data_IF_369114029931
#
_entry.id   IF_369114029931
#
_cell.length_a   1.000
_cell.length_b   1.000
_cell.length_c   1.000
_cell.angle_alpha   90.00
_cell.angle_beta   90.00
_cell.angle_gamma   90.00
#
_symmetry.space_group_name_H-M   'P 1'
#
loop_
_entity.id
_entity.type
_entity.pdbx_description
1 polymer ?
#
# COMPACT_ATOMS: atom_id res chain seq x y z
N UNK A 1 -27.47 -1.41 -6.01
CA UNK A 1 -27.49 0.03 -5.34
C UNK A 1 -26.24 0.68 -6.66
N UNK A 2 -26.41 2.28 -6.74
CA UNK A 2 -25.40 3.26 -7.14
C UNK A 2 -24.86 3.72 -6.26
N UNK A 3 -23.41 3.19 -6.67
CA UNK A 3 -22.48 3.52 -5.65
C UNK A 3 -21.35 4.51 -6.22
N UNK A 4 -21.25 5.80 -5.48
CA UNK A 4 -20.26 6.86 -6.17
C UNK A 4 -19.45 6.58 -6.33
N UNK A 5 -17.97 6.22 -6.08
CA UNK A 5 -16.95 5.90 -5.62
C UNK A 5 -16.32 7.48 -5.64
N UNK A 6 -15.15 8.11 -5.20
CA UNK A 6 -14.62 9.43 -5.56
C UNK A 6 -12.97 9.44 -4.76
N UNK A 7 -12.34 9.74 -5.88
CA UNK A 7 -11.17 9.57 -6.02
C UNK A 7 -10.62 11.14 -6.39
N UNK A 8 -9.42 11.69 -5.69
CA UNK A 8 -8.80 12.73 -6.04
C UNK A 8 -7.56 12.43 -7.14
N UNK A 9 -7.44 11.44 -7.90
CA UNK A 9 -6.51 11.49 -8.43
C UNK A 9 -6.65 10.68 -10.06
N UNK A 10 -5.94 10.95 -11.07
CA UNK A 10 -6.41 9.86 -12.00
C UNK A 10 -6.71 8.34 -12.39
N UNK A 11 -7.41 7.66 -13.05
CA UNK A 11 -7.80 6.41 -13.37
C UNK A 11 -7.64 6.06 -14.82
N UNK A 12 -7.10 4.78 -14.85
CA UNK A 12 -6.44 4.10 -14.02
C UNK A 12 -5.00 5.21 -14.00
N UNK A 13 -3.49 4.38 -13.79
CA UNK A 13 -3.74 3.14 -12.72
C UNK A 13 -4.17 3.50 -10.99
N UNK A 14 -5.19 2.76 -10.63
CA UNK A 14 -5.11 2.41 -9.03
C UNK A 14 -5.90 1.03 -8.25
N UNK A 15 -4.70 -0.07 -8.16
CA UNK A 15 -5.25 -1.08 -8.35
C UNK A 15 -6.29 -1.35 -7.34
N UNK A 16 -6.29 -0.62 -6.12
CA UNK A 16 -7.17 -0.86 -5.18
C UNK A 16 -8.43 -0.26 -5.47
N UNK A 17 -8.92 0.83 -5.71
CA UNK A 17 -10.23 1.07 -6.24
C UNK A 17 -10.64 0.33 -7.41
N UNK A 18 -9.87 -0.01 -8.19
CA UNK A 18 -10.23 -1.04 -9.50
C UNK A 18 -10.83 -2.44 -8.71
N UNK A 19 -10.15 -2.83 -7.52
CA UNK A 19 -10.49 -4.02 -7.29
C UNK A 19 -11.86 -4.15 -6.47
N UNK A 20 -12.33 -2.74 -5.61
CA UNK A 20 -12.96 -2.53 -4.56
C UNK A 20 -14.15 -2.46 -5.61
N UNK A 21 -14.04 -1.91 -6.60
CA UNK A 21 -15.07 -1.56 -7.65
C UNK A 21 -15.94 -2.73 -8.54
N UNK A 22 -14.63 -3.67 -9.16
CA UNK A 22 -15.30 -4.69 -9.82
C UNK A 22 -15.77 -5.61 -9.04
N UNK A 23 -15.32 -5.94 -7.74
CA UNK A 23 -16.40 -6.71 -6.59
C UNK A 23 -17.34 -6.27 -6.25
N UNK A 24 -17.75 -5.11 -6.41
CA UNK A 24 -18.78 -4.70 -6.02
C UNK A 24 -19.75 -4.79 -7.16
N UNK A 25 -19.37 -4.84 -8.34
CA UNK A 25 -20.01 -5.04 -10.04
C UNK A 25 -20.15 -6.34 -9.74
N UNK A 26 -19.57 -6.86 -9.45
CA UNK A 26 -19.73 -8.62 -9.62
C UNK A 26 -20.72 -9.38 -8.37
N UNK A 27 -21.33 -8.09 -7.49
CA UNK A 27 -22.42 -8.51 -7.08
C UNK A 27 -23.70 -7.63 -7.03
N UNK A 28 -23.40 -6.95 -8.59
CA UNK A 28 -24.42 -6.71 -9.41
C UNK A 28 -24.38 -4.69 -8.73
N UNK A 29 -23.72 -4.26 -8.13
CA UNK A 29 -23.77 -2.91 -7.48
C UNK A 29 -23.67 -2.12 -9.14
N UNK A 30 -24.33 -1.00 -9.18
CA UNK A 30 -23.58 0.09 -10.39
C UNK A 30 -22.55 0.94 -9.46
N UNK A 31 -21.77 0.86 -10.37
CA UNK A 31 -20.13 1.71 -9.75
C UNK A 31 -20.02 2.95 -10.87
N UNK A 32 -20.30 3.85 -10.15
CA UNK A 32 -19.27 5.26 -10.95
C UNK A 32 -18.36 5.77 -10.46
N UNK A 33 -17.26 5.87 -10.75
CA UNK A 33 -16.22 6.70 -10.59
C UNK A 33 -15.81 8.25 -10.35
N UNK A 34 -15.85 8.67 -9.56
CA UNK A 34 -15.21 10.46 -10.13
C UNK A 34 -13.89 10.17 -10.12
N UNK A 35 -13.13 10.90 -10.99
CA UNK A 35 -11.91 10.98 -10.76
C UNK A 35 -11.23 11.89 -11.71
N UNK A 36 -9.87 12.77 -11.44
CA UNK A 36 -9.61 13.69 -11.93
C UNK A 36 -8.55 13.48 -13.33
N UNK A 37 -8.65 14.15 -14.62
CA UNK A 37 -7.90 14.48 -15.42
C UNK A 37 -7.09 15.58 -15.57
N UNK A 38 -5.98 15.39 -16.23
CA UNK A 38 -5.03 16.72 -16.60
C UNK A 38 -4.56 16.75 -17.86
N UNK A 39 -5.49 15.83 -19.03
CA UNK A 39 -5.45 15.54 -20.27
C UNK A 39 -5.99 15.18 -20.81
N UNK A 40 -5.88 14.92 -22.51
CA UNK A 40 -7.04 14.74 -22.93
C UNK A 40 -8.07 13.49 -23.34
N UNK A 41 -7.79 13.20 -21.97
CA UNK A 41 -8.83 11.52 -21.62
C UNK A 41 -10.14 11.75 -22.05
N UNK A 42 -11.01 10.58 -22.52
CA UNK A 42 -12.79 11.15 -22.65
C UNK A 42 -12.99 11.11 -21.44
N UNK A 43 -13.87 12.39 -21.19
CA UNK A 43 -14.61 12.91 -20.32
C UNK A 43 -15.51 11.68 -19.53
N UNK A 44 -15.78 10.59 -19.95
CA UNK A 44 -16.41 9.37 -19.73
C UNK A 44 -16.03 8.11 -20.68
N UNK A 45 -15.87 6.90 -19.73
CA UNK A 45 -15.74 5.49 -20.96
C UNK A 45 -16.45 4.43 -19.29
N UNK A 46 -16.06 3.20 -20.00
CA UNK A 46 -16.41 2.55 -19.22
C UNK A 46 -15.18 1.62 -18.78
N UNK A 47 -14.84 1.03 -17.63
CA UNK A 47 -13.08 -0.06 -17.73
C UNK A 47 -13.72 -0.86 -16.70
N UNK A 48 -14.08 -2.03 -17.06
CA UNK A 48 -13.67 -3.35 -16.34
C UNK A 48 -15.21 -3.34 -15.60
N UNK A 49 -15.95 -2.80 -15.96
CA UNK A 49 -17.53 -2.54 -16.02
C UNK A 49 -17.82 -1.11 -15.37
N UNK A 50 -16.70 -0.22 -14.47
CA UNK A 50 -16.71 0.88 -14.23
C UNK A 50 -17.10 2.14 -15.07
N UNK A 51 -18.46 2.51 -14.60
CA UNK A 51 -18.33 3.84 -14.72
C UNK A 51 -17.74 5.25 -14.58
N UNK A 52 -16.27 5.35 -15.38
CA UNK A 52 -15.70 6.28 -14.95
C UNK A 52 -15.74 7.47 -15.68
N UNK A 53 -16.04 8.96 -14.32
CA UNK A 53 -16.92 9.87 -14.84
C UNK A 53 -15.01 10.73 -14.44
N UNK A 54 -14.48 11.59 -15.43
CA UNK A 54 -12.97 12.28 -15.25
C UNK A 54 -13.63 13.69 -15.09
N UNK A 55 -13.25 14.57 -14.52
CA UNK A 55 -13.54 15.97 -14.04
C UNK A 55 -12.17 16.65 -14.10
N UNK A 56 -12.30 17.49 -15.58
CA UNK A 56 -10.66 18.39 -15.24
C UNK A 56 -10.38 19.04 -14.41
N UNK A 57 -9.17 18.84 -13.93
CA UNK A 57 -8.23 19.70 -12.81
C UNK A 57 -7.12 20.42 -13.43
N UNK A 58 -6.41 21.04 -12.63
CA UNK A 58 -4.90 21.70 -13.00
C UNK A 58 -3.86 21.64 -12.13
N UNK A 59 -2.49 22.10 -12.67
CA UNK A 59 -1.56 21.77 -11.65
C UNK A 59 -1.75 23.02 -10.26
N UNK A 60 -2.55 23.89 -10.44
CA UNK A 60 -2.38 24.50 -9.46
C UNK A 60 -3.87 24.16 -8.25
N UNK A 61 -4.91 23.24 -8.58
CA UNK A 61 -5.82 22.97 -7.92
C UNK A 61 -5.32 22.01 -7.65
N UNK A 62 -4.41 20.97 -7.95
CA UNK A 62 -3.90 20.28 -7.26
C UNK A 62 -2.90 20.15 -6.49
N UNK A 63 -1.99 21.31 -6.19
CA UNK A 63 -0.86 21.95 -5.80
C UNK A 63 -1.91 22.43 -4.03
N UNK A 64 -2.99 23.13 -4.70
CA UNK A 64 -3.95 23.01 -3.04
C UNK A 64 -4.28 22.30 -2.68
N UNK A 65 -4.21 21.14 -3.26
CA UNK A 65 -4.64 19.87 -2.17
C UNK A 65 -4.02 19.45 -0.57
N UNK A 66 -3.08 19.59 -1.17
CA UNK A 66 -2.10 19.92 -0.44
C UNK A 66 -2.32 20.77 1.01
N UNK A 67 -2.88 22.35 0.97
CA UNK A 67 -3.15 22.84 1.61
C UNK A 67 -4.88 22.58 2.11
N UNK A 68 -5.33 21.58 1.43
CA UNK A 68 -6.86 21.80 1.92
C UNK A 68 -7.41 21.86 2.49
N UNK A 69 -6.64 21.78 3.94
CA UNK A 69 -6.92 21.68 5.57
C UNK A 69 -6.42 23.20 5.68
N UNK A 70 -5.93 23.79 4.98
CA UNK A 70 -5.24 25.71 5.72
C UNK A 70 -5.99 26.55 4.69
N UNK A 71 -6.47 26.08 3.45
CA UNK A 71 -6.95 26.84 2.03
C UNK A 71 -7.87 26.47 2.01
N UNK A 72 -9.18 26.53 1.70
CA UNK A 72 -10.69 25.95 1.24
C UNK A 72 -10.76 25.99 0.20
N UNK A 73 -9.92 26.87 -0.47
CA UNK A 73 -10.29 26.57 -2.70
C UNK A 73 -10.50 25.27 -2.96
N UNK A 74 -9.64 24.07 -2.43
CA UNK A 74 -9.26 22.76 -3.27
C UNK A 74 -10.92 22.37 -3.22
N UNK A 75 -11.18 22.35 -1.57
CA UNK A 75 -12.36 21.48 -1.14
C UNK A 75 -13.47 22.45 -1.55
N UNK A 76 -13.72 23.64 -2.18
CA UNK A 76 -14.95 24.15 -2.54
C UNK A 76 -15.46 23.77 -4.22
N UNK A 77 -13.88 23.85 -4.49
CA UNK A 77 -14.09 23.57 -5.95
C UNK A 77 -14.21 22.02 -6.27
N UNK A 78 -13.89 20.90 -5.54
CA UNK A 78 -14.43 19.71 -6.02
C UNK A 78 -15.35 19.37 -5.26
N UNK A 79 -16.34 20.04 -4.02
CA UNK A 79 -17.39 19.95 -3.32
C UNK A 79 -18.67 20.26 -4.55
N UNK A 80 -18.37 21.43 -5.61
CA UNK A 80 -19.17 21.79 -6.59
C UNK A 80 -19.15 20.12 -7.87
N UNK A 81 -17.86 20.11 -8.13
CA UNK A 81 -17.63 18.79 -8.97
C UNK A 81 -18.73 17.62 -8.19
N UNK A 82 -18.43 17.39 -7.44
CA UNK A 82 -18.84 15.85 -6.29
C UNK A 82 -20.57 16.06 -6.57
N UNK A 83 -20.68 17.25 -6.05
CA UNK A 83 -22.35 17.52 -5.91
C UNK A 83 -23.01 17.53 -7.41
N UNK A 84 -22.77 17.93 -8.24
CA UNK A 84 -23.17 17.55 -9.19
C UNK A 84 -22.95 16.33 -10.14
N UNK A 85 -21.87 15.47 -9.51
CA UNK A 85 -21.70 14.24 -9.69
C UNK A 85 -22.72 13.12 -9.05
N UNK A 86 -23.08 13.14 -8.02
CA UNK A 86 -23.75 12.95 -7.06
C UNK A 86 -25.30 12.53 -7.30
N UNK A 87 -25.64 14.07 -7.77
CA UNK A 87 -26.85 14.23 -8.31
C UNK A 87 -27.21 13.67 -9.93
N UNK A 88 -26.14 13.96 -10.56
CA UNK A 88 -26.22 13.45 -12.29
C UNK A 88 -26.66 11.76 -11.99
N UNK A 89 -25.49 10.98 -11.62
CA UNK A 89 -25.68 9.63 -11.56
C UNK A 89 -27.13 9.32 -10.46
N UNK A 90 -27.46 9.83 -9.65
CA UNK A 90 -28.60 9.51 -8.66
C UNK A 90 -27.70 8.65 -7.97
N UNK A 91 -26.52 9.02 -7.28
CA UNK A 91 -25.90 7.93 -6.25
C UNK A 91 -26.42 7.72 -5.26
N UNK A 92 -26.61 6.79 -4.17
CA UNK A 92 -27.13 6.51 -3.30
C UNK A 92 -26.36 5.86 -2.15
N UNK A 93 -24.93 5.59 -2.23
CA UNK A 93 -23.99 5.91 -1.15
C UNK A 93 -22.75 6.38 -1.99
N UNK A 94 -22.24 6.87 -1.16
CA UNK A 94 -20.73 7.53 -1.53
C UNK A 94 -19.36 6.61 -1.04
N UNK A 95 -18.67 6.09 -1.44
CA UNK A 95 -17.05 5.75 -1.06
C UNK A 95 -15.88 6.46 -1.05
N UNK A 96 -15.52 6.81 -0.35
CA UNK A 96 -14.07 8.02 -0.12
C UNK A 96 -13.08 7.50 -0.55
N UNK A 97 -12.19 7.82 -1.29
CA UNK A 97 -10.82 7.33 -1.38
C UNK A 97 -9.93 8.33 -0.95
N UNK A 98 -9.56 7.88 0.52
CA UNK A 98 -8.29 8.90 1.19
C UNK A 98 -9.10 10.29 1.84
N UNK A 99 -8.57 10.39 3.05
CA UNK A 99 -8.73 12.08 3.35
C UNK A 99 -8.83 13.17 2.71
N UNK A 100 -7.85 12.53 1.98
CA UNK A 100 -7.66 14.19 0.50
C UNK A 100 -8.88 15.31 0.39
N UNK A 101 -9.68 14.13 -0.29
CA UNK A 101 -11.18 14.10 -1.12
C UNK A 101 -12.07 14.51 0.16
N UNK A 102 -11.87 14.23 1.22
CA UNK A 102 -13.03 13.87 2.30
C UNK A 102 -14.17 15.01 2.66
N UNK A 103 -13.14 16.18 2.87
CA UNK A 103 -13.99 17.53 3.16
C UNK A 103 -14.36 18.07 2.12
N UNK A 104 -14.35 17.72 0.69
CA UNK A 104 -15.26 17.61 -0.37
C UNK A 104 -16.59 17.49 -0.49
N UNK A 105 -16.18 16.29 -0.13
CA UNK A 105 -17.21 15.09 -0.13
C UNK A 105 -18.44 15.63 0.96
N UNK A 106 -17.66 15.66 1.72
CA UNK A 106 -18.68 16.11 3.47
C UNK A 106 -19.56 17.21 2.97
N UNK A 107 -19.16 18.22 2.51
CA UNK A 107 -19.73 19.87 2.08
C UNK A 107 -20.32 19.61 0.69
N UNK A 108 -20.09 18.67 -0.02
CA UNK A 108 -21.24 17.77 -0.88
C UNK A 108 -21.95 17.52 -0.89
N UNK A 109 -22.29 16.67 0.16
CA UNK A 109 -23.41 15.89 0.78
C UNK A 109 -24.07 16.61 1.72
N UNK A 110 -23.80 17.47 1.94
CA UNK A 110 -24.85 17.63 3.26
C UNK A 110 -25.93 18.23 3.53
N UNK A 111 -26.42 18.74 2.01
CA UNK A 111 -28.28 18.50 2.08
C UNK A 111 -29.01 17.63 1.11
N UNK A 112 -27.85 16.33 0.63
CA UNK A 112 -28.24 14.75 0.56
C UNK A 112 -28.22 14.14 1.58
N UNK A 113 -27.54 13.86 2.27
CA UNK A 113 -27.03 12.99 3.69
C UNK A 113 -27.07 11.52 3.32
N UNK A 114 -26.36 11.40 2.12
CA UNK A 114 -26.13 9.62 1.72
C UNK A 114 -25.37 9.25 2.50
N UNK A 115 -25.27 8.13 2.34
CA UNK A 115 -24.66 7.52 3.67
C UNK A 115 -22.97 7.86 2.94
N UNK A 116 -22.16 7.63 3.66
CA UNK A 116 -20.38 7.59 3.65
C UNK A 116 -19.69 6.36 3.77
N UNK A 117 -19.02 5.71 3.20
CA UNK A 117 -17.52 4.93 3.28
C UNK A 117 -16.54 5.88 3.25
N UNK A 118 -15.75 5.77 4.39
CA UNK A 118 -14.17 6.39 4.08
C UNK A 118 -13.53 5.27 4.21
N UNK A 119 -13.00 5.24 2.95
CA UNK A 119 -11.83 4.10 2.51
C UNK A 119 -10.81 4.75 3.06
N UNK A 120 -9.51 4.12 4.23
CA UNK A 120 -8.36 4.69 4.46
C UNK A 120 -7.50 3.87 3.67
N UNK A 121 -6.45 4.04 3.01
CA UNK A 121 -5.67 3.24 2.27
C UNK A 121 -4.50 3.24 2.80
N UNK A 122 -4.20 3.72 3.81
CA UNK A 122 -2.92 4.30 4.37
C UNK A 122 -3.17 5.57 5.57
N UNK A 123 -2.00 5.38 6.39
CA UNK A 123 -1.76 6.43 7.99
C UNK A 123 -1.13 7.92 7.03
N UNK A 124 -2.27 8.32 6.04
CA UNK A 124 -1.68 9.68 5.64
C UNK A 124 -0.91 10.81 6.35
N UNK A 125 -1.52 11.06 7.70
CA UNK A 125 -1.08 12.16 8.92
C UNK A 125 0.78 11.75 8.60
N UNK A 126 0.60 10.42 9.07
CA UNK A 126 2.00 9.84 9.33
C UNK A 126 2.90 9.72 8.15
N UNK A 127 2.48 9.20 7.29
CA UNK A 127 3.61 9.31 6.16
C UNK A 127 3.75 10.78 5.73
N UNK A 128 2.96 11.51 6.17
CA UNK A 128 3.24 13.37 5.34
C UNK A 128 4.52 13.60 6.01
N UNK A 129 4.52 13.15 7.56
CA UNK A 129 6.48 13.79 8.00
C UNK A 129 7.66 13.15 7.63
N UNK A 130 7.53 12.49 6.48
CA UNK A 130 8.55 11.82 5.64
C UNK A 130 8.67 12.78 3.98
N UNK A 131 8.00 13.15 4.00
CA UNK A 131 7.91 13.98 2.33
C UNK A 131 9.08 15.11 2.68
N UNK A 132 9.88 14.95 1.77
CA UNK A 132 11.45 16.02 1.89
C UNK A 132 10.57 17.31 1.88
N UNK A 133 9.87 18.01 0.92
CA UNK A 133 9.01 19.02 1.07
C UNK A 133 8.41 19.49 2.65
N UNK A 134 8.12 18.73 3.07
CA UNK A 134 7.62 19.17 4.05
C UNK A 134 8.06 18.95 5.53
N UNK A 135 9.45 19.06 5.20
CA UNK A 135 10.72 18.85 6.35
C UNK A 135 11.22 20.69 6.50
N UNK A 136 11.18 20.76 4.92
CA UNK A 136 11.46 22.58 5.23
C UNK A 136 10.83 23.26 5.71
N UNK A 137 11.24 24.30 6.77
CA UNK A 137 10.34 25.39 7.63
C UNK A 137 9.42 25.63 6.80
N UNK A 138 9.02 26.24 5.67
CA UNK A 138 8.42 26.83 4.76
C UNK A 138 7.19 25.91 4.13
N UNK A 139 7.85 24.05 3.94
CA UNK A 139 6.47 23.01 4.44
C UNK A 139 5.55 23.01 5.78
N UNK A 140 6.57 23.07 6.45
CA UNK A 140 5.95 23.16 8.17
C UNK A 140 4.90 23.42 8.62
N UNK A 141 4.85 25.47 8.08
CA UNK A 141 4.00 26.30 8.32
C UNK A 141 2.82 25.86 7.61
N UNK A 142 2.98 25.42 6.05
CA UNK A 142 1.85 25.65 5.14
C UNK A 142 1.24 24.48 5.34
N UNK A 143 1.75 23.17 5.77
CA UNK A 143 0.49 21.74 5.73
C UNK A 143 1.32 21.43 6.79
N UNK A 144 0.23 21.35 8.08
CA UNK A 144 0.14 20.50 9.25
C UNK A 144 -0.09 19.48 9.76
N UNK A 145 0.80 18.58 9.52
CA UNK A 145 0.52 17.08 9.73
C UNK A 145 -0.67 17.02 10.83
N UNK A 146 -0.84 17.67 11.93
CA UNK A 146 -1.52 17.83 12.75
C UNK A 146 -2.96 17.89 12.73
N UNK A 147 -2.86 19.30 11.56
CA UNK A 147 -4.27 19.92 11.29
C UNK A 147 -4.61 18.83 10.07
N UNK A 148 -4.36 17.66 9.88
CA UNK A 148 -4.15 16.44 8.80
C UNK A 148 -4.60 15.72 9.45
N UNK A 149 -3.80 15.49 10.79
CA UNK A 149 -4.63 14.22 11.91
C UNK A 149 -6.05 14.39 12.26
N UNK A 150 -6.22 16.22 12.68
CA UNK A 150 -7.58 16.42 13.24
C UNK A 150 -8.76 16.54 12.43
N UNK A 151 -8.25 16.38 10.93
CA UNK A 151 -9.48 16.86 10.25
C UNK A 151 -9.94 15.18 9.58
N UNK A 152 -8.65 14.64 9.58
CA UNK A 152 -8.86 12.73 9.56
C UNK A 152 -9.56 12.19 10.83
N UNK A 153 -9.60 12.34 11.84
CA UNK A 153 -10.25 12.36 13.09
C UNK A 153 -12.09 12.98 12.86
N UNK A 154 -12.19 13.81 12.00
CA UNK A 154 -13.07 14.63 11.92
C UNK A 154 -14.05 13.81 10.87
N UNK A 155 -13.02 13.65 10.11
CA UNK A 155 -13.91 12.48 9.06
C UNK A 155 -14.61 11.00 9.25
N UNK A 156 -12.87 10.40 10.49
CA UNK A 156 -13.59 9.22 10.36
C UNK A 156 -15.07 9.36 11.56
N UNK A 157 -15.11 10.13 12.54
CA UNK A 157 -16.42 10.38 13.14
C UNK A 157 -17.44 10.50 12.51
N UNK A 158 -17.32 11.17 11.38
CA UNK A 158 -18.90 11.66 10.43
C UNK A 158 -19.05 10.89 9.22
N UNK A 159 -18.25 10.08 9.28
CA UNK A 159 -18.55 8.91 7.61
C UNK A 159 -19.27 7.73 8.58
N UNK A 160 -20.32 7.07 7.68
CA UNK A 160 -21.01 5.91 8.43
C UNK A 160 -20.34 4.85 8.78
N UNK A 161 -19.34 4.34 7.62
CA UNK A 161 -18.66 3.40 8.08
C UNK A 161 -16.77 3.73 7.33
N UNK A 162 -16.05 3.20 8.13
CA UNK A 162 -14.48 3.30 7.75
C UNK A 162 -14.19 2.14 7.28
N UNK A 163 -13.38 2.01 6.34
CA UNK A 163 -12.21 0.88 5.84
C UNK A 163 -11.00 1.59 5.86
N UNK A 164 -10.63 0.12 6.59
CA UNK A 164 -8.70 0.21 7.12
C UNK A 164 -8.58 -0.67 6.64
N UNK A 165 -6.87 -0.94 6.22
CA UNK A 165 -6.55 -2.24 5.75
C UNK A 165 -5.47 -3.05 6.71
N UNK A 166 -5.65 -2.82 7.75
CA UNK A 166 -5.25 -3.85 8.76
C UNK A 166 -5.83 -3.74 10.44
N UNK A 167 -5.98 -4.94 11.09
CA UNK A 167 -6.87 -4.72 12.54
C UNK A 167 -6.08 -3.40 13.37
N UNK A 168 -4.86 -3.71 13.27
CA UNK A 168 -3.77 -2.04 13.62
C UNK A 168 -4.02 -1.08 13.28
N UNK A 169 -4.93 -0.98 12.90
CA UNK A 169 -5.65 0.18 11.80
C UNK A 169 -7.03 0.41 12.56
N UNK A 170 -7.40 -0.70 12.43
CA UNK A 170 -8.58 -0.25 12.93
C UNK A 170 -8.81 -0.39 14.93
N UNK A 171 -8.07 -0.95 15.36
CA UNK A 171 -7.50 -0.72 16.43
C UNK A 171 -7.48 0.76 17.09
N UNK A 172 -5.95 1.67 16.33
CA UNK A 172 -5.69 2.49 16.21
C UNK A 172 -6.72 3.70 16.48
N UNK A 173 -7.80 3.44 15.16
CA UNK A 173 -8.40 4.24 15.45
C UNK A 173 -9.74 4.31 16.22
N UNK A 174 -10.29 3.00 16.66
CA UNK A 174 -10.97 2.77 18.15
C UNK A 174 -10.30 3.23 19.15
N UNK A 175 -9.36 3.12 19.64
CA UNK A 175 -8.28 3.37 20.54
C UNK A 175 -8.97 5.60 20.58
N UNK A 176 -7.90 5.72 18.99
CA UNK A 176 -7.53 7.37 19.31
C UNK A 176 -8.79 8.31 18.97
N UNK A 177 -9.77 7.63 18.41
CA UNK A 177 -11.31 8.47 18.39
C UNK A 177 -12.67 8.06 18.89
N UNK A 178 -12.32 6.52 19.33
CA UNK A 178 -13.58 6.55 19.67
C UNK A 178 -14.97 5.54 18.98
N UNK A 179 -14.37 5.83 17.53
CA UNK A 179 -15.62 5.22 16.09
C UNK A 179 -15.51 3.64 17.01
N UNK A 180 -17.15 3.38 16.85
CA UNK A 180 -17.66 1.79 17.66
C UNK A 180 -17.14 1.04 16.45
N UNK A 181 -16.44 -0.24 16.68
CA UNK A 181 -15.71 -1.49 15.82
C UNK A 181 -16.69 -2.07 15.08
N UNK A 182 -17.93 -1.80 15.22
CA UNK A 182 -18.79 -2.51 14.27
C UNK A 182 -18.57 -1.56 13.24
N UNK A 183 -18.50 -0.13 13.23
CA UNK A 183 -18.56 0.51 11.92
C UNK A 183 -17.16 1.28 11.92
N UNK A 184 -15.88 0.10 11.53
CA UNK A 184 -14.81 0.02 10.93
C UNK A 184 -14.19 -1.71 10.37
N UNK A 185 -14.25 -1.71 8.87
CA UNK A 185 -14.36 -2.58 8.76
C UNK A 185 -12.60 -2.56 7.70
N UNK A 186 -12.13 -4.02 7.96
CA UNK A 186 -10.85 -4.13 7.88
C UNK A 186 -10.62 -4.95 6.08
N UNK A 187 -10.24 -4.37 5.14
CA UNK A 187 -10.35 -4.62 3.88
C UNK A 187 -9.05 -4.52 3.68
N UNK A 188 -8.09 -5.51 3.48
CA UNK A 188 -6.37 -5.96 3.05
C UNK A 188 -6.02 -5.58 2.14
N UNK A 189 -5.46 -5.30 1.25
CA UNK A 189 -4.54 -4.95 0.08
C UNK A 189 -3.94 -6.71 -0.21
N UNK A 190 -4.33 -7.49 -0.51
CA UNK A 190 -3.77 -8.74 -1.09
C UNK A 190 -3.96 -9.19 -2.43
N UNK A 191 -3.27 -10.03 -2.58
CA UNK A 191 -3.12 -10.68 -3.99
C UNK A 191 -4.64 -11.40 -5.09
N UNK A 192 -4.96 -11.14 -5.82
CA UNK A 192 -5.53 -11.55 -6.86
C UNK A 192 -4.68 -13.25 -7.04
N UNK A 193 -5.97 -14.21 -7.05
CA UNK A 193 -5.28 -15.79 -7.82
C UNK A 193 -4.59 -15.51 -8.51
N UNK A 194 -4.80 -14.89 -9.93
CA UNK A 194 -4.35 -14.92 -11.31
C UNK A 194 -3.11 -14.50 -11.36
N UNK A 195 -2.64 -13.52 -9.96
CA UNK A 195 -1.38 -12.70 -9.71
C UNK A 195 -0.40 -14.16 -9.73
N UNK A 196 -0.73 -15.13 -9.00
CA UNK A 196 0.86 -16.01 -9.31
C UNK A 196 0.45 -17.44 -9.94
N UNK A 197 -0.68 -17.67 -9.92
CA UNK A 197 -1.48 -19.02 -11.51
C UNK A 197 -1.08 -18.56 -12.69
N UNK A 198 -1.00 -17.52 -13.35
CA UNK A 198 -0.82 -16.75 -14.39
C UNK A 198 0.32 -15.88 -14.66
N UNK A 199 1.46 -16.12 -13.87
CA UNK A 199 2.52 -15.29 -13.62
C UNK A 199 3.57 -15.75 -15.02
N UNK A 200 4.12 -14.93 -15.95
CA UNK A 200 4.98 -15.13 -16.58
C UNK A 200 6.46 -14.91 -16.39
N UNK A 201 7.00 -16.41 -16.03
CA UNK A 201 8.43 -16.17 -15.30
C UNK A 201 9.49 -15.63 -16.69
N UNK A 202 10.47 -14.38 -16.59
CA UNK A 202 11.50 -14.27 -17.64
C UNK A 202 12.60 -15.24 -17.15
N UNK A 203 12.81 -16.12 -17.91
CA UNK A 203 14.19 -16.95 -17.95
C UNK A 203 15.42 -16.50 -17.67
N UNK A 204 15.68 -14.97 -18.40
CA UNK A 204 17.16 -14.32 -18.45
C UNK A 204 17.03 -13.59 -16.95
N UNK A 205 15.93 -13.35 -15.98
CA UNK A 205 16.15 -12.90 -14.71
C UNK A 205 16.44 -14.08 -13.57
N UNK A 206 16.04 -15.29 -14.25
CA UNK A 206 16.23 -16.49 -13.33
C UNK A 206 17.55 -16.69 -13.53
N UNK A 207 17.97 -16.84 -14.87
CA UNK A 207 19.58 -17.08 -14.97
C UNK A 207 20.50 -16.07 -14.29
N UNK A 208 20.29 -14.70 -14.46
CA UNK A 208 21.04 -13.60 -13.63
C UNK A 208 21.49 -14.45 -12.72
N UNK A 209 20.63 -14.59 -11.43
CA UNK A 209 21.07 -14.87 -9.99
C UNK A 209 20.91 -16.50 -9.82
N UNK A 210 20.98 -17.44 -10.67
CA UNK A 210 21.22 -19.01 -10.22
C UNK A 210 22.14 -19.30 -9.39
N UNK A 211 23.21 -18.64 -9.30
CA UNK A 211 24.53 -19.04 -8.71
C UNK A 211 24.65 -18.15 -7.16
N UNK A 212 23.60 -17.05 -6.73
CA UNK A 212 23.88 -16.45 -6.04
C UNK A 212 22.60 -16.77 -5.00
N UNK A 213 22.95 -16.92 -3.42
CA UNK A 213 21.96 -16.69 -2.18
C UNK A 213 21.45 -15.04 -2.13
N UNK A 214 20.08 -15.29 -3.19
CA UNK A 214 19.17 -13.93 -2.82
C UNK A 214 18.89 -13.53 -2.35
N UNK A 215 19.08 -11.58 -1.37
CA UNK A 215 18.32 -11.48 -0.61
C UNK A 215 17.15 -10.05 -1.64
N UNK A 216 15.82 -10.20 -1.43
CA UNK A 216 14.91 -9.83 -2.91
C UNK A 216 14.48 -8.54 -1.69
N UNK A 217 14.30 -7.32 -2.24
CA UNK A 217 13.89 -5.96 -2.16
C UNK A 217 13.09 -5.84 -3.12
N UNK A 218 11.55 -5.73 -3.10
CA UNK A 218 10.84 -5.44 -4.27
C UNK A 218 9.71 -4.07 -3.45
N UNK A 219 10.27 -2.80 -4.55
CA UNK A 219 8.86 -1.66 -4.04
C UNK A 219 9.75 -0.33 -4.14
N UNK A 220 9.12 0.74 -2.99
CA UNK A 220 9.52 1.80 -3.26
C UNK A 220 11.01 1.99 -2.39
N UNK A 221 12.24 2.47 -2.31
CA UNK A 221 13.70 2.83 -1.89
C UNK A 221 13.92 3.63 -1.04
N UNK A 222 12.70 4.50 -0.89
CA UNK A 222 12.80 5.49 0.93
C UNK A 222 13.17 5.18 1.77
N UNK A 223 14.18 5.89 2.37
CA UNK A 223 14.61 5.60 4.05
C UNK A 223 13.99 5.08 4.86
N UNK A 224 12.82 5.20 5.30
CA UNK A 224 11.73 4.60 5.78
C UNK A 224 11.94 2.89 5.56
N UNK A 225 11.88 2.68 4.37
CA UNK A 225 12.35 1.49 4.01
C UNK A 225 13.22 0.12 4.66
N UNK A 226 14.23 0.96 5.37
CA UNK A 226 15.29 0.34 6.01
C UNK A 226 15.90 -0.53 4.97
N UNK A 227 16.12 -0.38 3.91
CA UNK A 227 17.12 -0.84 3.11
C UNK A 227 18.86 -0.81 3.59
N UNK A 228 18.83 0.47 4.46
CA UNK A 228 20.11 0.30 5.02
C UNK A 228 20.42 -0.27 6.03
N UNK A 229 19.29 -1.36 6.71
CA UNK A 229 19.79 -2.02 7.66
C UNK A 229 20.07 -3.55 6.57
N UNK A 230 19.78 -3.90 5.13
CA UNK A 230 19.87 -4.70 4.73
C UNK A 230 21.11 -5.05 3.80
N UNK A 231 22.03 -3.38 3.74
CA UNK A 231 23.12 -2.89 2.84
C UNK A 231 23.93 -3.24 3.92
N UNK A 232 23.74 -2.50 4.87
CA UNK A 232 25.14 -3.15 6.18
C UNK A 232 25.17 -4.38 6.90
N UNK A 233 24.38 -5.51 6.53
CA UNK A 233 23.98 -6.81 6.84
C UNK A 233 24.86 -7.22 5.78
N UNK A 234 24.79 -7.28 4.37
CA UNK A 234 25.33 -7.65 3.60
C UNK A 234 26.92 -7.56 3.65
N UNK A 235 27.34 -6.53 4.27
CA UNK A 235 28.92 -6.17 4.74
C UNK A 235 29.15 -6.86 5.44
N UNK A 236 28.11 -7.72 6.56
CA UNK A 236 28.77 -8.26 7.35
C UNK A 236 28.77 -9.83 7.07
N UNK A 237 27.99 -10.04 5.83
CA UNK A 237 27.37 -11.60 5.73
C UNK A 237 28.65 -12.17 4.21
N UNK A 238 29.19 -11.25 3.51
CA UNK A 238 29.69 -11.46 2.31
C UNK A 238 30.81 -12.33 2.96
N UNK A 239 31.63 -12.75 4.02
CA UNK A 239 32.71 -13.63 4.46
C UNK A 239 31.70 -14.72 4.89
N UNK A 240 30.72 -14.83 4.96
CA UNK A 240 30.30 -15.97 5.53
C UNK A 240 29.56 -17.05 4.30
N UNK A 241 28.97 -15.82 3.66
CA UNK A 241 27.68 -16.65 2.31
C UNK A 241 28.68 -15.92 0.96
N UNK A 242 29.66 -16.26 0.38
CA UNK A 242 30.07 -15.34 -0.56
C UNK A 242 29.61 -15.62 -1.90
N UNK A 243 28.17 -16.14 -2.34
CA UNK A 243 27.49 -16.05 -2.99
C UNK A 243 26.24 -14.99 -2.51
N UNK A 244 26.56 -14.49 -1.60
CA UNK A 244 25.15 -13.37 -0.77
C UNK A 244 24.96 -12.39 -2.33
N UNK A 245 23.85 -11.95 -2.62
CA UNK A 245 23.45 -10.61 -3.52
C UNK A 245 22.27 -10.13 -2.94
N UNK A 246 21.91 -8.70 -2.35
CA UNK A 246 21.21 -8.08 -2.34
C UNK A 246 20.55 -7.33 -3.72
N UNK A 247 19.13 -7.89 -4.24
CA UNK A 247 18.58 -7.73 -5.07
C UNK A 247 17.59 -6.48 -5.12
N UNK A 248 17.46 -5.36 -5.68
CA UNK A 248 16.65 -4.02 -5.27
C UNK A 248 16.16 -3.53 -6.22
N UNK A 249 14.99 -4.30 -6.01
CA UNK A 249 13.86 -4.02 -7.25
C UNK A 249 13.02 -2.70 -7.21
N UNK A 250 13.04 -1.42 -7.67
CA UNK A 250 12.79 -0.31 -7.43
C UNK A 250 13.62 1.01 -7.63
N UNK A 251 12.77 2.67 -7.34
CA UNK A 251 13.71 3.45 -7.06
C UNK A 251 12.98 3.91 -5.89
N UNK A 252 13.94 5.64 -5.77
CA UNK A 252 13.01 6.24 -5.08
C UNK A 252 14.44 7.32 -4.81
N UNK A 253 14.09 8.62 -4.83
CA UNK A 253 14.81 10.07 -4.53
C UNK A 253 16.52 9.85 -3.53
N UNK A 254 15.98 9.06 -3.03
CA UNK A 254 16.62 8.47 -1.87
C UNK A 254 17.88 7.52 -2.03
N UNK A 255 17.63 7.17 -3.40
CA UNK A 255 18.80 5.96 -3.89
C UNK A 255 20.07 6.63 -3.76
N UNK A 256 20.28 7.28 -3.94
CA UNK A 256 22.08 8.44 -4.26
C UNK A 256 22.60 7.42 -2.19
N UNK A 257 21.63 8.12 -1.61
CA UNK A 257 22.27 7.70 0.16
C UNK A 257 22.44 6.06 -0.10
N UNK A 258 21.71 5.36 -0.21
CA UNK A 258 22.02 3.63 -0.56
C UNK A 258 23.22 3.26 -1.20
N UNK A 259 23.44 3.88 -2.36
CA UNK A 259 24.21 4.18 -3.24
C UNK A 259 25.46 4.24 -2.55
N UNK A 260 26.05 5.34 -1.69
CA UNK A 260 26.83 5.91 -1.17
C UNK A 260 26.98 4.68 -0.03
N UNK A 261 26.01 4.16 0.58
CA UNK A 261 26.24 3.42 1.79
C UNK A 261 27.03 2.34 0.92
N UNK A 262 26.54 1.62 -0.23
CA UNK A 262 27.21 -0.01 -0.74
C UNK A 262 28.63 0.41 -0.91
N UNK A 263 28.93 1.68 -1.69
CA UNK A 263 30.32 2.53 -1.93
C UNK A 263 31.07 2.60 -0.59
N UNK A 264 30.85 3.34 0.83
CA UNK A 264 31.55 2.86 1.41
C UNK A 264 31.86 1.66 2.18
N UNK A 265 30.78 1.03 1.87
CA UNK A 265 31.15 0.00 2.67
C UNK A 265 31.56 -1.35 1.45
N UNK A 266 32.09 -0.66 0.51
CA UNK A 266 33.21 -1.55 -0.58
C UNK A 266 32.62 -2.78 -1.14
N UNK A 267 31.26 -2.75 -0.92
CA UNK A 267 30.31 -4.21 -0.93
C UNK A 267 29.26 -4.03 -2.46
N UNK A 268 30.06 -3.15 -3.84
CA UNK A 268 28.87 -2.89 -4.66
C UNK A 268 29.41 -4.12 -5.61
N UNK A 269 29.82 -5.26 -5.72
CA UNK A 269 29.95 -6.65 -6.51
C UNK A 269 28.79 -7.95 -5.23
N UNK A 270 28.10 -7.09 -4.41
CA UNK A 270 26.84 -7.88 -3.67
C UNK A 270 25.76 -7.17 -3.70
N UNK A 271 25.54 -5.93 -4.28
CA UNK A 271 24.19 -5.07 -4.71
C UNK A 271 23.81 -5.05 -5.44
N UNK A 272 22.98 -5.35 -6.36
CA UNK A 272 22.27 -5.25 -7.01
C UNK A 272 20.87 -3.75 -7.14
N UNK A 273 20.98 -2.95 -7.95
CA UNK A 273 20.09 -2.22 -8.02
C UNK A 273 19.44 -1.98 -9.25
N UNK A 274 18.59 -2.58 -9.40
CA UNK A 274 17.74 -2.92 -10.78
C UNK A 274 16.61 -1.66 -11.19
N UNK A 275 16.94 -0.80 -10.36
CA UNK A 275 15.63 0.33 -10.66
C UNK A 275 14.41 0.13 -11.10
N UNK A 276 13.58 1.23 -11.64
CA UNK A 276 12.27 0.74 -11.63
C UNK A 276 11.73 -0.32 -12.13
N UNK A 277 11.45 -0.96 -12.32
CA UNK A 277 11.00 -2.46 -12.93
C UNK A 277 9.47 -2.21 -13.36
N UNK A 278 8.65 -2.96 -14.38
CA UNK A 278 7.29 -2.78 -14.90
C UNK A 278 7.10 -4.58 -13.49
N UNK A 279 5.61 -3.92 -13.12
CA UNK A 279 5.36 -5.14 -11.79
C UNK A 279 5.15 -6.49 -12.62
N UNK A 280 4.80 -6.59 -13.71
CA UNK A 280 5.05 -7.74 -14.41
C UNK A 280 5.94 -8.52 -14.63
N UNK A 281 7.37 -8.08 -14.06
CA UNK A 281 8.49 -8.75 -13.97
C UNK A 281 8.63 -9.23 -12.49
N UNK A 282 8.24 -9.17 -11.11
CA UNK A 282 8.20 -8.58 -10.01
C UNK A 282 8.04 -10.51 -9.40
N UNK A 283 7.38 -11.35 -10.32
CA UNK A 283 7.09 -12.73 -10.25
C UNK A 283 8.50 -13.18 -10.72
N UNK A 284 9.19 -12.14 -11.62
CA UNK A 284 10.48 -13.61 -12.19
C UNK A 284 11.53 -12.99 -11.23
N UNK A 285 11.82 -11.84 -10.76
CA UNK A 285 12.33 -11.56 -9.76
C UNK A 285 12.64 -12.17 -8.72
N UNK A 286 10.95 -12.46 -8.03
CA UNK A 286 10.39 -13.60 -6.80
C UNK A 286 10.80 -14.74 -7.13
N UNK A 287 11.12 -15.17 -7.83
CA UNK A 287 11.45 -16.44 -8.07
C UNK A 287 12.56 -16.80 -7.97
N UNK A 288 13.46 -15.73 -8.89
CA UNK A 288 15.05 -16.05 -8.76
C UNK A 288 15.71 -15.78 -7.36
N UNK A 289 14.67 -15.70 -6.01
CA UNK A 289 15.38 -14.78 -4.73
C UNK A 289 15.32 -15.90 -3.86
N UNK A 290 15.93 -16.07 -2.63
CA UNK A 290 16.05 -17.14 -1.84
C UNK A 290 15.41 -16.74 -0.70
N UNK A 291 15.41 -15.45 -0.06
CA UNK A 291 14.84 -15.04 0.65
C UNK A 291 14.72 -13.46 0.39
N UNK A 292 13.04 -13.33 0.84
CA UNK A 292 12.43 -12.06 0.32
C UNK A 292 12.70 -11.14 1.39
N UNK A 293 12.97 -9.55 1.29
CA UNK A 293 13.33 -9.24 2.81
C UNK A 293 12.43 -7.70 2.96
N UNK A 294 11.77 -7.30 3.98
CA UNK A 294 11.02 -5.78 4.43
C UNK A 294 11.57 -5.11 5.56
N UNK A 295 12.50 -4.81 5.63
CA UNK A 295 13.21 -4.19 6.72
C UNK A 295 13.25 -3.10 6.99
N UNK A 296 11.38 -2.98 7.24
CA UNK A 296 10.43 -1.60 7.33
C UNK A 296 11.50 -0.90 8.95
N UNK A 297 11.51 0.33 8.64
CA UNK A 297 11.75 1.20 10.16
C UNK A 297 10.38 1.25 10.43
N UNK A 298 10.47 1.37 12.07
CA UNK A 298 9.35 1.16 13.23
C UNK A 298 8.49 2.59 12.89
N UNK A 299 7.58 2.91 12.71
CA UNK A 299 6.95 3.90 12.86
C UNK A 299 5.32 3.84 13.09
N UNK A 300 4.40 4.70 13.14
CA UNK A 300 2.89 4.50 13.21
C UNK A 300 1.86 3.74 11.76
N UNK A 301 2.28 4.38 10.90
CA UNK A 301 2.28 4.32 9.23
C UNK A 301 2.66 2.49 9.48
N UNK A 302 3.42 2.24 9.57
CA UNK A 302 4.42 0.81 9.14
C UNK A 302 3.67 0.10 10.32
N UNK A 303 3.28 0.68 11.46
CA UNK A 303 2.97 -0.34 12.96
C UNK A 303 1.73 -0.45 12.03
N UNK A 304 0.83 0.15 11.32
CA UNK A 304 -0.63 0.04 10.87
C UNK A 304 -0.99 -0.22 9.58
N UNK A 305 -0.26 -0.95 8.75
CA UNK A 305 -0.11 -0.84 7.38
C UNK A 305 0.54 -1.97 6.59
N UNK A 306 0.05 -2.63 6.11
CA UNK A 306 1.13 -3.88 5.37
C UNK A 306 1.98 -3.42 4.39
N UNK A 307 3.17 -3.90 4.40
CA UNK A 307 3.82 -4.15 2.86
C UNK A 307 3.34 -4.76 2.07
N UNK A 308 2.45 -4.62 0.99
CA UNK A 308 1.57 -5.29 -0.09
C UNK A 308 2.79 -6.37 -0.27
N UNK A 309 3.90 -6.26 -1.10
CA UNK A 309 5.32 -6.90 -1.72
C UNK A 309 5.27 -8.38 -0.90
N UNK A 310 5.12 -8.11 0.70
CA UNK A 310 4.95 -9.91 1.49
C UNK A 310 3.72 -10.51 0.59
N UNK A 311 2.80 -10.33 0.56
CA UNK A 311 1.63 -11.05 0.06
C UNK A 311 2.13 -11.85 -1.24
N UNK A 312 3.04 -11.02 -2.21
CA UNK A 312 3.35 -11.17 -3.34
C UNK A 312 4.23 -12.02 -3.59
N UNK A 313 5.17 -11.97 -2.50
CA UNK A 313 6.71 -13.13 -1.84
C UNK A 313 5.80 -14.64 -1.66
N UNK A 314 5.02 -14.41 0.04
CA UNK A 314 4.38 -15.65 0.32
C UNK A 314 3.56 -16.64 -0.96
N UNK A 315 3.25 -15.74 -2.00
CA UNK A 315 2.32 -16.32 -3.12
C UNK A 315 3.22 -17.21 -3.94
N UNK A 316 4.77 -17.13 -3.90
CA UNK A 316 5.22 -17.30 -4.47
C UNK A 316 6.79 -18.64 -3.66
N UNK A 317 5.71 -18.73 -2.71
CA UNK A 317 6.77 -19.74 -1.37
C UNK A 317 8.03 -19.82 -1.29
N UNK A 318 8.23 -18.23 -1.29
CA UNK A 318 9.52 -17.59 -1.01
C UNK A 318 9.75 -17.64 0.65
N UNK A 319 10.18 -18.24 1.61
CA UNK A 319 10.50 -17.57 2.70
C UNK A 319 10.98 -15.99 3.31
N UNK A 320 10.05 -15.42 4.31
CA UNK A 320 10.61 -13.90 4.63
C UNK A 320 11.24 -13.57 5.57
N UNK A 321 11.96 -12.75 5.67
CA UNK A 321 12.29 -11.54 6.92
C UNK A 321 12.42 -10.36 6.74
N UNK A 322 11.49 -9.80 7.77
CA UNK A 322 10.47 -8.86 8.00
C UNK A 322 11.27 -8.38 9.34
N UNK A 323 10.96 -6.85 9.31
CA UNK A 323 11.34 -6.12 10.93
C UNK A 323 10.15 -6.28 11.71
N UNK A 324 10.41 -6.36 12.88
CA UNK A 324 9.27 -6.00 13.89
C UNK A 324 7.99 -4.87 13.84
N UNK A 325 8.12 -3.81 12.71
CA UNK A 325 7.11 -3.76 12.32
C UNK A 325 5.83 -4.13 12.82
N UNK A 326 4.93 -3.46 13.11
CA UNK A 326 3.63 -4.27 14.03
C UNK A 326 2.57 -5.22 13.21
N UNK A 327 2.06 -4.31 12.22
CA UNK A 327 1.10 -5.22 11.37
C UNK A 327 2.12 -6.14 10.31
N UNK A 328 3.66 -5.98 9.79
CA UNK A 328 4.19 -7.03 8.86
C UNK A 328 4.44 -7.92 9.94
N UNK A 329 5.07 -7.97 11.19
CA UNK A 329 5.18 -8.86 11.98
C UNK A 329 4.01 -9.52 12.24
N UNK A 330 3.06 -9.23 12.85
CA UNK A 330 2.05 -10.28 13.35
C UNK A 330 1.07 -11.02 12.12
N UNK A 331 1.41 -10.19 10.87
CA UNK A 331 0.45 -11.31 9.73
C UNK A 331 1.75 -12.44 8.99
N UNK A 332 3.21 -12.26 8.93
CA UNK A 332 4.09 -13.21 9.27
C UNK A 332 4.11 -14.18 10.30
N UNK A 333 3.98 -13.62 11.22
CA UNK A 333 3.80 -14.52 12.38
C UNK A 333 2.90 -15.82 12.58
N UNK A 334 1.61 -15.01 12.00
CA UNK A 334 0.23 -15.85 11.83
C UNK A 334 0.22 -17.01 10.70
N UNK A 335 0.77 -16.59 9.90
CA UNK A 335 0.76 -17.37 8.43
C UNK A 335 2.25 -18.18 8.53
N UNK A 336 3.03 -18.25 9.68
CA UNK A 336 3.81 -18.87 9.80
C UNK A 336 5.64 -19.07 8.67
N UNK A 337 5.71 -17.87 8.06
CA UNK A 337 6.21 -17.93 6.85
C UNK A 337 7.30 -16.91 6.83
N UNK A 338 8.23 -16.65 7.96
CA UNK A 338 9.60 -16.31 7.69
C UNK A 338 9.79 -15.74 9.13
N UNK A 339 10.96 -14.88 9.37
CA UNK A 339 11.70 -14.56 10.37
C UNK A 339 11.50 -13.34 10.82
N UNK A 340 11.49 -12.89 11.86
CA UNK A 340 11.40 -11.69 12.49
C UNK A 340 12.75 -11.29 13.20
N UNK A 341 13.23 -9.87 12.34
CA UNK A 341 14.39 -9.32 13.14
C UNK A 341 14.46 -7.81 13.36
N UNK A 342 14.61 -7.64 14.64
CA UNK A 342 14.63 -6.17 15.00
C UNK A 342 14.72 -4.98 13.87
N UNK A 343 14.26 -3.83 14.45
CA UNK A 343 13.94 -2.89 13.28
C UNK A 343 15.52 -2.00 13.38
N UNK A 344 16.02 -2.26 12.45
CA UNK A 344 17.29 -1.08 11.98
C UNK A 344 18.75 -1.45 12.67
N UNK A 345 18.42 -3.40 13.50
CA UNK A 345 19.49 -3.75 14.27
C UNK A 345 20.16 -4.94 12.92
N UNK A 346 21.04 -4.22 12.93
CA UNK A 346 21.98 -5.27 11.64
C UNK A 346 22.21 -6.69 12.08
N UNK A 347 22.47 -6.48 13.45
CA UNK A 347 23.09 -7.82 14.39
C UNK A 347 22.07 -8.69 13.99
N UNK A 348 21.20 -8.64 14.93
CA UNK A 348 19.75 -9.56 14.44
C UNK A 348 18.90 -9.91 12.81
N UNK A 349 19.34 -8.61 12.53
CA UNK A 349 19.19 -8.69 10.64
C UNK A 349 20.08 -10.47 9.74
N UNK A 350 21.72 -9.88 10.29
CA UNK A 350 22.67 -10.89 9.59
C UNK A 350 22.47 -12.34 10.53
N UNK A 351 22.18 -12.55 11.74
CA UNK A 351 21.92 -13.58 12.51
C UNK A 351 20.36 -14.54 11.73
N UNK A 352 19.35 -13.68 11.64
CA UNK A 352 18.24 -14.56 11.26
C UNK A 352 17.98 -14.59 9.25
N UNK A 353 19.08 -14.04 8.60
CA UNK A 353 20.16 -14.50 7.20
C UNK A 353 20.67 -15.29 7.75
N UNK A 354 21.51 -15.83 8.24
CA UNK A 354 22.69 -17.28 8.84
C UNK A 354 21.66 -18.41 9.39
N UNK A 355 20.77 -18.03 9.74
CA UNK A 355 19.35 -19.10 10.45
C UNK A 355 19.09 -19.70 9.13
N UNK A 356 18.21 -19.01 8.39
CA UNK A 356 17.49 -18.92 6.88
C UNK A 356 18.73 -19.83 5.70
N UNK A 357 20.11 -19.27 5.79
CA UNK A 357 20.92 -19.91 5.07
C UNK A 357 21.66 -20.96 5.48
N UNK A 358 21.94 -21.65 6.59
CA UNK A 358 21.86 -22.88 7.30
C UNK A 358 20.93 -24.11 7.63
N UNK A 359 19.61 -23.43 7.12
CA UNK A 359 18.63 -24.32 7.94
C UNK A 359 17.94 -24.31 5.97
N UNK A 360 18.40 -25.13 5.21
CA UNK A 360 17.38 -25.20 3.85
C UNK A 360 15.77 -25.76 4.14
N UNK A 361 15.62 -26.38 4.86
CA UNK A 361 14.47 -27.44 5.33
C UNK A 361 13.50 -26.11 5.98
N UNK A 362 14.15 -25.19 6.49
CA UNK A 362 13.31 -24.60 7.44
C UNK A 362 12.73 -23.28 6.15
N UNK A 363 13.84 -23.01 4.85
CA UNK A 363 13.73 -21.87 4.05
C UNK A 363 12.03 -22.11 3.61
N UNK A 364 12.28 -23.86 3.22
CA UNK A 364 10.88 -24.75 2.46
C UNK A 364 9.94 -24.14 3.42
N UNK A 365 10.10 -25.06 4.55
CA UNK A 365 8.67 -25.04 5.46
C UNK A 365 7.99 -23.22 5.63
N UNK A 366 9.04 -22.45 5.75
CA UNK A 366 8.20 -20.83 5.97
C UNK A 366 7.45 -20.33 4.53
N UNK A 367 8.13 -21.01 3.40
CA UNK A 367 8.05 -20.65 1.62
C UNK A 367 6.80 -21.22 1.81
N UNK A 368 6.36 -22.61 1.82
CA UNK A 368 5.09 -23.19 1.93
C UNK A 368 3.99 -22.87 2.78
N UNK A 369 4.65 -22.60 4.29
CA UNK A 369 3.22 -21.71 5.08
C UNK A 369 2.65 -20.48 4.59
N UNK A 370 3.87 -19.79 3.66
CA UNK A 370 3.36 -18.35 3.27
C UNK A 370 2.30 -18.76 2.16
N UNK A 371 2.42 -19.63 1.12
CA UNK A 371 1.76 -20.07 0.08
C UNK A 371 0.57 -20.19 0.57
N UNK A 372 0.89 -21.53 0.86
CA UNK A 372 -0.40 -22.02 1.51
C UNK A 372 -1.10 -21.11 2.90
N UNK A 373 -0.91 -20.44 3.32
CA UNK A 373 -2.06 -18.87 4.04
C UNK A 373 -2.73 -18.07 2.90
N UNK A 374 -1.67 -17.97 1.71
CA UNK A 374 -2.73 -17.09 0.65
C UNK A 374 -3.38 -17.66 -0.05
N UNK A 375 -3.24 -19.13 -0.28
CA UNK A 375 -4.28 -19.95 -1.03
C UNK A 375 -5.47 -20.23 -0.48
N UNK A 376 -5.37 -20.25 0.40
CA UNK A 376 -6.82 -20.42 1.81
C UNK A 376 -7.26 -19.33 2.09
N UNK A 377 -6.79 -18.45 2.88
CA UNK A 377 -6.95 -17.13 3.92
C UNK A 377 -7.03 -15.89 3.06
N UNK A 378 -5.78 -15.65 2.35
CA UNK A 378 -5.70 -14.43 2.58
C UNK A 378 -5.28 -14.04 1.11
N UNK A 379 -6.14 -14.07 0.09
CA UNK A 379 -6.10 -13.27 -1.12
C UNK A 379 -7.23 -12.77 -1.13
N UNK A 380 -7.46 -11.60 -2.81
CA UNK A 380 -7.92 -10.95 -2.48
C UNK A 380 -9.83 -11.12 -2.33
N UNK A 381 -9.86 -12.05 -3.46
CA UNK A 381 -11.71 -12.65 -4.03
C UNK A 381 -11.89 -12.88 -2.32
N UNK A 382 -11.12 -13.28 -1.30
CA UNK A 382 -11.51 -13.67 0.43
C UNK A 382 -11.64 -12.75 1.46
N UNK A 383 -10.78 -12.00 0.98
CA UNK A 383 -10.89 -10.62 2.22
C UNK A 383 -11.38 -9.28 1.71
N UNK A 384 -11.96 -9.54 0.29
CA UNK A 384 -13.20 -8.52 0.22
C UNK A 384 -14.24 -8.65 0.44
N UNK A 385 -14.22 -10.30 1.16
CA UNK A 385 -15.61 -10.17 1.46
C UNK A 385 -16.51 -9.66 2.36
N UNK A 386 -15.71 -9.10 3.37
CA UNK A 386 -16.04 -8.38 4.30
C UNK A 386 -16.64 -6.75 4.10
N UNK A 387 -16.55 -6.34 3.03
CA UNK A 387 -16.66 -5.05 2.13
C UNK A 387 -18.10 -5.55 0.88
N UNK A 388 -18.03 -6.87 0.35
CA UNK A 388 -19.31 -6.91 -0.02
C UNK A 388 -20.25 -7.02 0.99
N UNK A 389 -19.91 -8.05 2.35
CA UNK A 389 -21.05 -8.08 2.92
C UNK A 389 -22.23 -6.80 3.69
N UNK A 390 -20.94 -6.07 3.26
CA UNK A 390 -21.41 -4.15 4.22
C UNK A 390 -22.11 -3.84 2.90
N UNK A 391 -21.87 -4.00 2.34
CA UNK A 391 -22.83 -3.01 0.63
C UNK A 391 -24.18 -3.84 0.74
N UNK A 392 -24.18 -5.93 0.62
CA UNK A 392 -25.63 -6.15 0.94
C UNK A 392 -26.19 -5.78 1.76
N UNK A 393 -25.79 -5.72 3.35
CA UNK A 393 -26.64 -4.98 3.95
C UNK A 393 -27.34 -3.43 3.87
N UNK A 394 -26.78 -2.74 3.10
CA UNK A 394 -26.82 -0.96 2.77
C UNK A 394 -28.32 -1.45 1.76
N UNK A 395 -27.94 -2.25 1.29
CA UNK A 395 -29.05 -2.86 -0.09
C UNK A 395 -30.41 -3.09 0.48
N UNK A 396 -30.34 -3.65 1.61
CA UNK A 396 -32.15 -3.95 2.40
C UNK A 396 -32.01 -2.70 2.92
#
# INVERSE_FOLDING_TARGET
MRIGMILDKTFPPDPRVANEAVSLIEKGHEVFLFCLKYDDKKKSEVIKGIEVKRYKSNKFIYKSSALAYTIPVYSRVMAKKINHFLITYKIEVIHIHDIQIAEAVFKANRDLKLKTVLDLHENRPEIMKFYPHLQKVSGKILISSKKWKQKEEEFIEKATTVIVVTEEAKNEIVNRVGKASENIIVVPNTVHKVYYNKAKIQKRIVEKYKNNFVLLYVGDTGLRRGLQTAIAGVAVLKEKIPTIKLVIVGSNTSDIFLKQQVEDLEIQNFVDFEGWQNETLFPSYIQASSICISPLHRNLHHDTTYANKIFQYMSFAKPLLVSDATSQKNIVEKAKAGLIHKAEDVEDFTEKVLELFNVEVLQKELGENGKSFIENEFYWEKTSEKLIEYYSKLSK
#
